data_IF_266989935002
#
_entry.id   IF_266989935002
#
_cell.length_a   1.000
_cell.length_b   1.000
_cell.length_c   1.000
_cell.angle_alpha   90.00
_cell.angle_beta   90.00
_cell.angle_gamma   90.00
#
_symmetry.space_group_name_H-M   'P 1'
#
loop_
_entity.id
_entity.type
_entity.pdbx_description
1 polymer ?
#
# COMPACT_ATOMS: atom_id res chain seq x y z
N UNK A 1 15.93 4.15 15.57
CA UNK A 1 14.67 3.81 15.16
C UNK A 1 14.77 3.12 13.64
N UNK A 2 13.77 2.23 13.46
CA UNK A 2 13.90 1.50 11.85
C UNK A 2 12.65 2.01 11.11
N UNK A 3 13.05 1.86 9.94
CA UNK A 3 11.82 2.22 8.77
C UNK A 3 10.34 1.69 9.21
N UNK A 4 10.57 0.80 9.81
CA UNK A 4 9.31 -0.07 9.69
C UNK A 4 8.41 1.12 11.09
N UNK A 5 9.58 1.62 12.64
CA UNK A 5 8.49 2.25 13.55
C UNK A 5 8.10 2.95 12.87
N UNK A 6 9.62 3.99 11.95
CA UNK A 6 9.25 5.52 11.74
C UNK A 6 7.73 5.36 10.52
N UNK A 7 7.60 4.35 10.10
CA UNK A 7 6.31 4.26 8.78
C UNK A 7 4.92 3.96 9.89
N UNK A 8 5.22 3.39 10.93
CA UNK A 8 3.94 3.21 12.08
C UNK A 8 3.57 4.18 12.69
N UNK A 9 4.25 4.81 13.61
CA UNK A 9 4.00 6.10 13.90
C UNK A 9 3.33 7.07 13.02
N UNK A 10 4.10 7.36 11.48
CA UNK A 10 3.53 7.66 10.91
C UNK A 10 1.37 7.72 10.72
N UNK A 11 1.64 6.38 10.23
CA UNK A 11 0.39 5.53 10.17
C UNK A 11 -0.94 5.81 11.17
N UNK A 12 -0.61 5.68 12.23
CA UNK A 12 -0.76 6.12 13.68
C UNK A 12 -1.18 7.44 13.42
N UNK A 13 -0.87 8.72 13.46
CA UNK A 13 -1.02 9.98 13.26
C UNK A 13 -1.66 10.66 12.15
N UNK A 14 -1.84 10.12 11.10
CA UNK A 14 -2.60 9.51 10.66
C UNK A 14 -4.40 9.40 10.46
N UNK A 15 -4.50 8.20 11.08
CA UNK A 15 -5.52 7.13 11.59
C UNK A 15 -5.61 8.17 12.40
N UNK A 16 -5.57 8.70 13.49
CA UNK A 16 -5.94 9.25 14.37
C UNK A 16 -6.57 10.74 14.21
N UNK A 17 -5.66 12.00 13.32
CA UNK A 17 -6.12 12.97 12.34
C UNK A 17 -7.60 12.36 11.57
N UNK A 18 -7.31 11.32 10.83
CA UNK A 18 -8.49 11.29 9.91
C UNK A 18 -10.07 10.71 10.65
N UNK A 19 -9.55 9.87 11.77
CA UNK A 19 -10.43 9.39 12.75
C UNK A 19 -11.26 10.28 13.35
N UNK A 20 -10.48 11.66 14.00
CA UNK A 20 -10.83 12.98 14.30
C UNK A 20 -11.63 13.86 13.63
N UNK A 21 -11.59 13.42 12.04
CA UNK A 21 -12.84 14.34 11.30
C UNK A 21 -13.50 13.52 10.96
N UNK A 22 -13.57 12.57 11.62
CA UNK A 22 -15.02 11.30 11.29
C UNK A 22 -14.93 10.88 9.69
N UNK A 23 -13.65 10.25 9.63
CA UNK A 23 -13.42 9.86 8.40
C UNK A 23 -13.90 8.64 8.71
N UNK A 24 -14.48 7.83 7.53
CA UNK A 24 -14.98 6.41 7.19
C UNK A 24 -13.73 5.41 6.78
N UNK A 25 -13.33 3.95 7.34
CA UNK A 25 -12.16 3.29 7.22
C UNK A 25 -11.65 3.70 6.01
N UNK A 26 -12.49 3.85 5.02
CA UNK A 26 -11.85 3.36 3.17
C UNK A 26 -10.87 5.37 3.40
N UNK A 27 -11.78 5.74 3.65
CA UNK A 27 -11.25 7.55 3.67
C UNK A 27 -9.57 7.25 4.77
N UNK A 28 -10.12 7.29 6.26
CA UNK A 28 -8.41 6.79 6.57
C UNK A 28 -7.68 5.80 6.00
N UNK A 29 -7.98 4.72 5.29
CA UNK A 29 -7.45 3.74 4.48
C UNK A 29 -6.16 4.64 3.26
N UNK A 30 -7.10 5.52 2.50
CA UNK A 30 -6.53 6.39 1.29
C UNK A 30 -5.86 7.32 2.27
N UNK A 31 -6.28 8.16 3.41
CA UNK A 31 -5.30 9.02 3.69
C UNK A 31 -3.63 8.89 4.48
N UNK A 32 -3.97 7.33 4.51
CA UNK A 32 -2.14 6.52 5.39
C UNK A 32 -1.73 6.56 3.49
N UNK A 33 -2.38 6.41 2.79
CA UNK A 33 -1.77 5.83 1.56
C UNK A 33 -0.80 6.98 0.86
N UNK A 34 -1.60 7.93 1.12
CA UNK A 34 -1.67 9.34 0.35
C UNK A 34 -0.24 10.21 1.12
N UNK A 35 -0.51 9.97 2.47
CA UNK A 35 0.46 10.67 3.34
C UNK A 35 1.68 9.97 3.19
N UNK A 36 2.43 9.11 2.18
CA UNK A 36 3.56 8.39 2.74
C UNK A 36 4.70 9.35 2.54
N UNK A 37 5.43 9.20 3.80
CA UNK A 37 6.29 10.26 3.93
C UNK A 37 7.70 10.62 3.24
N UNK A 38 8.14 9.49 2.42
CA UNK A 38 9.44 9.63 2.17
C UNK A 38 9.53 9.77 0.72
N UNK A 39 10.12 11.36 0.82
CA UNK A 39 10.32 12.06 -0.70
C UNK A 39 10.88 11.05 -1.96
N UNK A 40 11.06 9.45 -1.20
CA UNK A 40 12.13 8.91 -2.46
C UNK A 40 11.19 7.91 -3.19
N UNK A 41 11.50 7.84 -4.59
CA UNK A 41 10.92 7.11 -5.06
C UNK A 41 10.43 5.83 -4.62
N UNK A 42 9.42 5.21 -4.80
CA UNK A 42 8.93 4.17 -4.18
C UNK A 42 9.60 2.71 -4.29
N UNK A 43 11.00 2.70 -4.09
CA UNK A 43 11.45 1.44 -4.34
C UNK A 43 12.70 2.00 -3.09
N UNK A 44 13.85 0.08 -2.67
CA UNK A 44 14.36 0.41 -1.22
C UNK A 44 13.60 -0.11 0.24
N UNK A 45 14.99 0.09 0.92
CA UNK A 45 13.95 -0.31 2.35
C UNK A 45 13.23 0.52 2.75
N UNK A 46 13.31 1.54 2.39
CA UNK A 46 12.10 2.40 3.16
C UNK A 46 10.64 1.43 2.52
N UNK A 47 10.34 1.74 1.27
CA UNK A 47 9.11 1.19 0.90
C UNK A 47 8.79 -0.46 1.23
N UNK A 48 9.52 -0.96 1.11
CA UNK A 48 9.66 -2.38 1.75
C UNK A 48 9.11 -1.94 3.19
N UNK A 49 9.63 -1.40 4.06
CA UNK A 49 8.83 -1.04 5.65
C UNK A 49 8.03 -0.90 5.70
N UNK A 50 7.51 0.42 5.19
CA UNK A 50 6.13 0.81 4.78
C UNK A 50 5.00 -0.54 4.46
N UNK A 51 5.63 -0.97 3.20
CA UNK A 51 4.24 -1.94 2.72
C UNK A 51 4.17 -2.79 4.17
N UNK A 52 5.14 -2.98 4.51
CA UNK A 52 5.39 -4.48 5.59
C UNK A 52 4.05 -3.68 7.05
N UNK A 53 4.89 -2.79 7.31
CA UNK A 53 3.74 -1.76 8.59
C UNK A 53 2.40 -1.91 8.31
N UNK A 54 2.17 -0.90 6.64
CA UNK A 54 1.24 -1.34 6.44
C UNK A 54 0.09 -2.64 6.72
N UNK A 55 0.67 -3.35 6.05
CA UNK A 55 -0.24 -4.75 6.58
C UNK A 55 -0.32 -4.99 7.81
N UNK A 56 0.21 -4.88 8.41
CA UNK A 56 0.09 -5.27 9.66
C UNK A 56 -0.67 -4.48 10.38
N UNK A 57 -0.64 -2.79 9.96
CA UNK A 57 -1.62 -1.91 10.83
C UNK A 57 -2.64 -2.19 10.23
N UNK A 58 -3.08 -2.14 9.07
CA UNK A 58 -4.19 -2.21 8.29
C UNK A 58 -4.96 -3.43 8.90
N UNK A 59 -4.65 -4.35 8.65
CA UNK A 59 -5.18 -6.27 9.55
C UNK A 59 -5.41 -5.34 11.23
N UNK A 60 -4.64 -5.21 11.87
CA UNK A 60 -4.59 -4.24 13.36
C UNK A 60 -5.69 -3.84 13.84
N UNK A 61 -6.43 -2.68 12.98
CA UNK A 61 -7.28 -1.92 12.77
C UNK A 61 -8.27 -2.09 11.95
N UNK A 62 -8.70 -3.24 11.19
CA UNK A 62 -9.42 -3.99 10.75
C UNK A 62 -10.13 -2.41 9.35
N UNK A 63 -8.82 -1.97 9.00
CA UNK A 63 -8.48 -1.25 7.52
C UNK A 63 -8.70 -1.86 6.49
N UNK A 64 -9.50 -1.77 5.50
CA UNK A 64 -9.66 -1.82 4.24
C UNK A 64 -8.74 -1.82 3.43
N UNK A 65 -7.70 -2.78 3.25
CA UNK A 65 -6.49 -3.20 2.66
C UNK A 65 -6.56 -2.72 0.76
N UNK A 66 -7.11 -2.02 0.29
CA UNK A 66 -6.95 -1.67 -0.85
C UNK A 66 -5.95 -2.68 -1.88
N UNK A 67 -6.10 -3.91 -1.59
CA UNK A 67 -5.95 -4.53 -2.88
C UNK A 67 -5.12 -4.08 -3.66
N UNK A 68 -3.43 -3.92 -4.10
CA UNK A 68 -3.02 -3.28 -5.28
C UNK A 68 -3.29 -4.07 -5.89
N UNK A 69 -3.93 -3.06 -7.23
CA UNK A 69 -4.40 -3.77 -8.20
C UNK A 69 -3.65 -4.43 -8.60
N UNK A 70 -3.92 -5.53 -9.17
CA UNK A 70 -3.33 -7.22 -9.21
C UNK A 70 -2.65 -6.30 -10.96
N UNK A 71 -1.54 -6.59 -11.32
CA UNK A 71 -1.12 -6.10 -12.79
C UNK A 71 -2.14 -7.21 -13.71
N UNK A 72 -2.39 -6.60 -14.54
CA UNK A 72 -3.59 -6.78 -15.70
C UNK A 72 -2.53 -8.55 -16.02
N UNK A 73 -3.72 -9.60 -15.69
CA UNK A 73 -2.83 -10.38 -16.03
C UNK A 73 -2.29 -9.99 -17.88
N UNK A 74 -0.72 -10.65 -17.67
CA UNK A 74 -0.50 -10.23 -19.24
C UNK A 74 -1.17 -11.22 -19.97
N UNK A 75 -1.41 -10.18 -20.88
CA UNK A 75 -2.26 -11.07 -22.04
C UNK A 75 -1.23 -11.24 -23.07
N UNK A 76 -0.01 -12.06 -22.98
CA UNK A 76 1.43 -12.26 -23.18
C UNK A 76 0.82 -13.64 -23.55
N UNK A 77 -0.05 -14.80 -23.95
CA UNK A 77 -0.17 -16.27 -24.04
C UNK A 77 -0.90 -16.72 -25.00
N UNK A 78 -1.43 -15.36 -26.53
CA UNK A 78 -2.10 -16.70 -27.31
C UNK A 78 -0.98 -16.40 -28.32
N UNK A 79 -0.36 -18.12 -28.64
CA UNK A 79 -0.30 -18.63 -29.84
C UNK A 79 0.60 -18.12 -30.82
N UNK A 80 1.63 -18.31 -30.56
CA UNK A 80 2.67 -18.93 -31.50
C UNK A 80 2.14 -20.05 -31.71
N UNK A 81 0.94 -20.09 -32.82
CA UNK A 81 0.67 -21.33 -33.87
C UNK A 81 0.89 -21.11 -35.15
N UNK A 82 1.91 -21.61 -35.76
CA UNK A 82 1.81 -21.24 -37.79
C UNK A 82 3.24 -21.58 -38.14
N UNK A 83 4.47 -21.97 -37.63
CA UNK A 83 4.89 -22.79 -38.80
C UNK A 83 4.54 -24.05 -39.37
N UNK A 84 4.72 -24.36 -40.90
CA UNK A 84 4.53 -25.11 -41.86
C UNK A 84 3.17 -24.91 -42.60
N UNK A 85 3.58 -24.72 -43.98
CA UNK A 85 4.31 -25.50 -44.71
C UNK A 85 4.76 -24.14 -46.50
#
# INVERSE_FOLDING_TARGET
MTWYALSWEHMERERQQAASQGLDALSIAKAIDDSYPYHSKRSGWAYKAWLAARRDFFSKHQLPLRRARKPAPDLFSAAQEGQSQ
#
